data_IF_827529662047
#
_entry.id   IF_827529662047
#
_cell.length_a   1.000
_cell.length_b   1.000
_cell.length_c   1.000
_cell.angle_alpha   90.00
_cell.angle_beta   90.00
_cell.angle_gamma   90.00
#
_symmetry.space_group_name_H-M   'P 1'
#
loop_
_entity.id
_entity.type
_entity.pdbx_description
1 polymer ?
#
# COMPACT_ATOMS: atom_id res chain seq x y z
N UNK A 1 -15.82 14.54 -3.74
CA UNK A 1 -14.01 14.60 -3.81
C UNK A 1 -14.26 14.54 -5.66
N UNK A 2 -13.74 15.28 -6.78
CA UNK A 2 -14.02 14.98 -7.91
C UNK A 2 -12.89 13.90 -8.66
N UNK A 3 -11.80 13.57 -8.26
CA UNK A 3 -11.29 11.93 -8.51
C UNK A 3 -12.05 10.87 -8.89
N UNK A 4 -11.47 10.64 -9.69
CA UNK A 4 -12.04 9.05 -10.16
C UNK A 4 -10.76 7.96 -9.92
N UNK A 5 -11.48 6.57 -9.50
CA UNK A 5 -10.11 5.58 -8.82
C UNK A 5 -9.37 5.61 -10.46
N UNK A 6 -8.57 5.46 -10.01
CA UNK A 6 -6.95 5.15 -11.39
C UNK A 6 -6.95 3.61 -11.64
N UNK A 7 -7.39 2.95 -10.50
CA UNK A 7 -7.56 1.39 -10.05
C UNK A 7 -8.38 0.59 -8.94
N UNK A 8 -8.73 -0.49 -9.59
CA UNK A 8 -9.73 -0.74 -8.31
C UNK A 8 -8.78 -0.81 -7.06
N UNK A 9 -9.56 -0.41 -6.32
CA UNK A 9 -8.92 -0.63 -4.82
C UNK A 9 -8.30 -2.07 -4.74
N UNK A 10 -7.07 -2.38 -4.09
CA UNK A 10 -6.55 -3.35 -3.47
C UNK A 10 -6.53 -3.38 -2.10
N UNK A 11 -7.05 -4.99 -1.52
CA UNK A 11 -7.11 -5.26 -0.38
C UNK A 11 -6.73 -6.64 0.22
N UNK A 12 -5.12 -6.53 0.01
CA UNK A 12 -4.58 -8.10 0.31
C UNK A 12 -3.89 -8.55 1.43
N UNK A 13 -4.30 -9.12 1.86
CA UNK A 13 -4.47 -10.17 2.65
C UNK A 13 -3.11 -10.53 3.51
N UNK A 14 -2.84 -10.36 4.46
CA UNK A 14 -1.43 -11.15 4.77
C UNK A 14 -0.32 -12.00 4.16
N UNK A 15 0.15 -12.89 3.51
CA UNK A 15 0.94 -13.26 2.45
C UNK A 15 0.22 -13.26 1.04
N UNK A 16 -0.43 -12.47 0.65
CA UNK A 16 -1.41 -11.84 -0.54
C UNK A 16 -0.11 -10.29 -0.37
N UNK A 17 0.54 -10.20 -1.82
CA UNK A 17 0.95 -9.31 -2.21
C UNK A 17 0.60 -7.81 -2.74
N UNK A 18 -0.61 -7.98 -3.94
CA UNK A 18 -1.21 -7.62 -4.12
C UNK A 18 -2.21 -7.73 -5.03
N UNK A 19 -3.22 -7.05 -6.05
CA UNK A 19 -3.79 -7.26 -7.06
C UNK A 19 -5.06 -8.18 -6.28
N UNK A 20 -5.89 -8.11 -5.04
CA UNK A 20 -7.03 -8.70 -4.69
C UNK A 20 -8.17 -7.11 -4.38
N UNK A 21 -8.99 -7.44 -5.51
CA UNK A 21 -10.44 -6.37 -5.05
C UNK A 21 -11.28 -7.53 -5.12
N UNK A 22 -12.04 -7.16 -3.76
CA UNK A 22 -13.65 -7.75 -3.86
C UNK A 22 -14.17 -7.83 -5.07
N UNK A 23 -14.84 -9.12 -5.35
CA UNK A 23 -16.23 -8.74 -6.15
C UNK A 23 -17.45 -9.18 -5.37
N UNK A 24 -18.17 -8.46 -6.23
CA UNK A 24 -19.49 -8.26 -5.35
C UNK A 24 -20.30 -9.24 -4.34
N UNK A 25 -19.73 -11.12 -4.64
CA UNK A 25 -19.95 -11.74 -4.36
C UNK A 25 -18.95 -12.61 -2.98
N UNK A 26 -18.29 -11.69 -3.37
CA UNK A 26 -16.93 -11.69 -2.02
C UNK A 26 -17.16 -11.97 -1.06
N UNK A 27 -17.01 -13.08 -0.18
CA UNK A 27 -17.58 -13.49 1.37
C UNK A 27 -15.95 -13.50 2.46
N UNK A 28 -14.83 -13.11 1.77
CA UNK A 28 -13.80 -12.52 2.69
C UNK A 28 -14.11 -11.81 3.47
N UNK A 29 -13.73 -11.74 4.87
CA UNK A 29 -13.68 -10.80 5.90
C UNK A 29 -12.10 -10.89 6.79
N UNK A 30 -11.77 -9.89 7.65
CA UNK A 30 -10.98 -9.25 8.02
C UNK A 30 -11.14 -10.23 9.48
N UNK A 31 -9.75 -10.30 9.40
CA UNK A 31 -9.70 -11.29 11.58
C UNK A 31 -8.80 -10.30 12.10
N UNK A 32 -9.11 -10.08 13.40
CA UNK A 32 -7.72 -9.49 14.18
C UNK A 32 -6.52 -9.89 14.30
N UNK A 33 -5.61 -9.06 13.97
CA UNK A 33 -4.19 -9.40 13.51
C UNK A 33 -3.75 -9.78 12.06
N UNK A 34 -5.22 -9.47 11.42
CA UNK A 34 -4.63 -9.84 9.46
C UNK A 34 -3.96 -8.59 9.17
N UNK A 35 -2.64 -8.62 8.36
CA UNK A 35 -1.86 -7.49 7.56
C UNK A 35 -2.53 -7.15 6.54
N UNK A 36 -3.28 -5.96 6.23
CA UNK A 36 -4.12 -5.82 4.79
C UNK A 36 -3.49 -4.89 4.53
N UNK A 37 -2.71 -4.77 3.06
CA UNK A 37 -2.10 -3.86 2.33
C UNK A 37 -3.55 -3.65 1.98
N UNK A 38 -3.57 -2.03 1.95
CA UNK A 38 -4.47 -1.19 1.24
C UNK A 38 -4.14 -0.22 0.24
N UNK A 39 -4.43 -0.41 -1.00
CA UNK A 39 -3.82 0.33 -2.28
C UNK A 39 -4.75 0.98 -2.64
N UNK A 40 -4.63 2.35 -3.08
CA UNK A 40 -5.59 3.09 -3.54
C UNK A 40 -4.58 4.30 -4.70
N UNK A 41 -5.80 4.42 -5.77
CA UNK A 41 -5.07 4.76 -6.83
C UNK A 41 -6.49 6.16 -7.07
N UNK A 42 -6.08 7.18 -7.36
CA UNK A 42 -6.97 8.78 -7.83
C UNK A 42 -6.71 9.29 -9.13
N UNK A 43 -7.52 9.54 -9.79
CA UNK A 43 -6.94 10.64 -10.87
C UNK A 43 -8.15 11.75 -11.19
N UNK A 44 -7.19 12.37 -11.46
CA UNK A 44 -7.71 13.84 -11.98
C UNK A 44 -7.30 14.32 -13.52
N UNK A 45 -8.16 14.53 -14.41
CA UNK A 45 -7.48 14.49 -15.50
C UNK A 45 -6.43 14.07 -16.05
N UNK A 46 -6.59 12.70 -15.89
CA UNK A 46 -5.49 11.80 -16.59
C UNK A 46 -3.89 11.79 -15.71
N UNK A 47 -4.03 13.08 -14.61
CA UNK A 47 -2.79 12.60 -13.78
C UNK A 47 -3.09 12.08 -12.30
N UNK A 48 -2.25 10.93 -12.20
CA UNK A 48 -2.63 9.58 -11.11
C UNK A 48 -1.87 9.72 -10.18
N UNK A 49 -2.60 9.47 -8.79
CA UNK A 49 -1.84 8.86 -7.75
C UNK A 49 -1.98 7.92 -7.24
N UNK A 50 -1.16 7.34 -6.87
CA UNK A 50 -0.81 5.68 -6.23
C UNK A 50 -0.16 5.78 -4.94
N UNK A 51 -0.68 5.06 -3.67
CA UNK A 51 -0.25 5.23 -2.86
C UNK A 51 -0.89 3.78 -1.93
N UNK A 52 -0.13 3.16 -1.11
CA UNK A 52 -0.34 1.94 -0.36
C UNK A 52 0.16 2.04 0.92
N UNK A 53 -0.76 1.54 1.86
CA UNK A 53 -0.43 1.18 3.36
C UNK A 53 -0.68 -0.27 3.90
N UNK A 54 0.16 -0.59 4.64
CA UNK A 54 -0.56 -1.74 5.27
C UNK A 54 -0.71 -1.73 6.64
N UNK A 55 -1.57 -2.17 7.38
CA UNK A 55 -2.83 -1.69 8.50
C UNK A 55 -3.08 -3.26 9.06
N UNK A 56 -2.39 -3.31 10.61
CA UNK A 56 -3.26 -4.62 11.06
C UNK A 56 -4.11 -4.72 11.82
N UNK A 57 -4.97 -5.20 11.64
CA UNK A 57 -6.51 -5.03 11.65
C UNK A 57 -7.05 -5.51 13.44
N UNK A 58 -7.34 -4.77 14.06
CA UNK A 58 -7.58 -4.73 15.72
C UNK A 58 -6.67 -4.41 16.54
N UNK A 59 -6.00 -5.50 17.30
CA UNK A 59 -4.57 -4.68 18.02
C UNK A 59 -3.75 -4.58 17.05
N UNK A 60 -2.84 -3.91 17.74
CA UNK A 60 -2.20 -3.13 16.82
C UNK A 60 -0.43 -3.45 18.00
N UNK A 61 0.70 -4.22 17.11
CA UNK A 61 1.83 -4.22 17.79
C UNK A 61 2.12 -5.58 17.49
N UNK A 62 1.90 -6.71 16.96
CA UNK A 62 2.49 -8.07 17.01
C UNK A 62 3.49 -8.04 15.27
N UNK A 63 2.83 -7.30 14.70
CA UNK A 63 3.83 -7.10 13.09
C UNK A 63 4.26 -5.76 13.03
N UNK A 64 4.08 -5.40 14.23
CA UNK A 64 4.64 -4.14 14.11
C UNK A 64 6.30 -3.44 13.60
N UNK A 65 7.34 -4.41 13.97
CA UNK A 65 8.89 -4.44 13.06
C UNK A 65 8.71 -4.73 11.30
N UNK A 66 7.45 -5.42 11.21
CA UNK A 66 7.29 -5.56 9.79
C UNK A 66 6.81 -4.74 8.91
N UNK A 67 5.79 -3.82 9.58
CA UNK A 67 5.12 -2.69 8.93
C UNK A 67 6.15 -1.70 8.87
N UNK A 68 6.88 -2.01 10.10
CA UNK A 68 7.73 -0.11 10.29
C UNK A 68 9.11 -0.39 9.04
N UNK A 69 9.54 -1.16 9.01
CA UNK A 69 10.86 -2.11 8.31
C UNK A 69 10.08 -1.21 6.74
N UNK A 70 9.10 -1.69 6.28
CA UNK A 70 8.39 -0.79 4.88
C UNK A 70 8.36 0.83 4.97
N UNK A 71 7.85 1.10 6.06
CA UNK A 71 7.85 2.54 5.97
C UNK A 71 8.75 3.03 6.61
N UNK A 72 10.01 2.75 7.27
CA UNK A 72 11.31 3.20 6.86
C UNK A 72 12.24 3.45 5.39
N UNK A 73 12.09 2.18 4.93
CA UNK A 73 12.38 1.64 3.53
C UNK A 73 12.20 2.85 2.57
N UNK A 74 10.33 3.06 2.66
CA UNK A 74 10.00 4.04 2.07
C UNK A 74 10.37 5.85 2.02
N UNK A 75 10.18 5.87 3.09
CA UNK A 75 10.93 7.08 3.79
C UNK A 75 12.48 7.47 3.43
N UNK A 76 12.97 6.53 3.24
CA UNK A 76 14.91 6.56 3.15
C UNK A 76 15.02 7.03 1.35
N UNK A 77 13.96 6.01 0.51
CA UNK A 77 14.33 5.89 -0.64
C UNK A 77 13.12 7.95 -1.05
N UNK A 78 12.32 8.07 -0.21
CA UNK A 78 11.96 9.38 -0.44
C UNK A 78 12.86 10.11 0.27
N UNK A 79 14.11 10.73 0.82
CA UNK A 79 14.47 10.79 1.15
C UNK A 79 15.80 11.49 0.24
N UNK A 80 16.58 10.51 -0.66
CA UNK A 80 17.11 10.72 -1.95
C UNK A 80 16.78 11.25 -2.98
N UNK A 81 15.50 11.01 -3.07
CA UNK A 81 15.03 10.82 -4.26
C UNK A 81 14.77 12.32 -5.01
N UNK A 82 16.10 13.01 -6.18
CA UNK A 82 15.65 14.03 -6.57
C UNK A 82 16.24 13.68 -7.72
N UNK A 83 16.36 14.82 -8.80
CA UNK A 83 16.92 14.53 -10.48
C UNK A 83 18.40 14.38 -9.93
N UNK A 84 18.99 13.24 -11.15
CA UNK A 84 20.37 13.14 -11.14
C UNK A 84 20.54 11.23 -10.56
N UNK A 85 19.52 11.30 -9.02
CA UNK A 85 19.83 9.69 -8.49
C UNK A 85 19.32 9.11 -9.53
N UNK A 86 20.53 8.02 -9.40
CA UNK A 86 20.00 6.77 -10.00
C UNK A 86 19.31 6.10 -9.32
N UNK A 87 18.09 4.82 -10.01
CA UNK A 87 17.44 4.13 -9.33
C UNK A 87 17.81 2.91 -8.51
N UNK A 88 18.63 2.24 -8.80
CA UNK A 88 19.64 1.36 -8.26
C UNK A 88 19.90 1.86 -7.01
N UNK A 89 19.83 3.06 -6.54
CA UNK A 89 20.55 3.76 -4.99
C UNK A 89 19.54 4.15 -4.13
N UNK A 90 17.86 3.90 -4.46
CA UNK A 90 16.83 3.89 -4.05
C UNK A 90 16.17 2.48 -3.29
N UNK A 91 17.05 1.29 -3.97
CA UNK A 91 16.72 -0.05 -4.04
C UNK A 91 17.92 -0.75 -2.85
N UNK A 92 19.03 0.08 -2.55
CA UNK A 92 19.88 -0.40 -1.23
C UNK A 92 20.02 0.05 -0.35
#
# INVERSE_FOLDING_TARGET
MGAKPSFPVNLSINNEAAHFTPSPNDKKTFSTGDLVKVDIGASIDGYLSDNAATVEVGEKGKNSDLVDSTREALNRAISILRPGTMVRDLGR
#
